data_IF_089594869195
#
_entry.id   IF_089594869195
#
_cell.length_a   1.000
_cell.length_b   1.000
_cell.length_c   1.000
_cell.angle_alpha   90.00
_cell.angle_beta   90.00
_cell.angle_gamma   90.00
#
_symmetry.space_group_name_H-M   'P 1'
#
loop_
_entity.id
_entity.type
_entity.pdbx_description
1 polymer ?
#
# COMPACT_ATOMS: atom_id res chain seq x y z
N UNK A 1 8.37 -1.10 -4.64
CA UNK A 1 7.06 -1.53 -5.63
C UNK A 1 6.32 -2.03 -5.18
N UNK A 2 4.94 -1.77 -5.72
CA UNK A 2 3.69 -2.22 -4.72
C UNK A 2 2.81 -3.00 -5.85
N UNK A 3 2.32 -3.80 -5.40
CA UNK A 3 0.97 -4.58 -6.29
C UNK A 3 0.22 -3.59 -6.38
N UNK A 4 -0.21 -4.01 -8.01
CA UNK A 4 -0.96 -3.18 -9.17
C UNK A 4 -2.42 -2.82 -8.23
N UNK A 5 -3.07 -1.83 -7.74
CA UNK A 5 -4.33 -2.09 -7.59
C UNK A 5 -5.21 -1.21 -8.37
N UNK A 6 -6.21 -2.06 -9.12
CA UNK A 6 -7.40 -0.90 -10.28
C UNK A 6 -8.69 -1.87 -9.47
N UNK A 7 -9.05 -1.19 -8.82
CA UNK A 7 -10.55 -1.49 -8.34
C UNK A 7 -11.66 -2.08 -9.36
N UNK A 8 -11.58 -3.12 -9.51
CA UNK A 8 -12.31 -3.92 -8.06
C UNK A 8 -11.17 -4.65 -7.65
N UNK A 9 -9.99 -5.05 -8.40
CA UNK A 9 -9.09 -6.19 -8.26
C UNK A 9 -7.64 -5.89 -7.85
N UNK A 10 -7.12 -6.63 -6.80
CA UNK A 10 -5.86 -6.41 -6.49
C UNK A 10 -5.04 -7.86 -7.64
N UNK A 11 -4.02 -7.10 -8.03
CA UNK A 11 -3.32 -8.05 -9.14
C UNK A 11 -1.94 -8.34 -8.57
N UNK A 12 -1.93 -9.39 -7.44
CA UNK A 12 -0.92 -9.61 -6.38
C UNK A 12 0.34 -10.01 -7.08
N UNK A 13 0.27 -10.41 -8.34
CA UNK A 13 1.43 -11.01 -9.92
C UNK A 13 2.25 -9.67 -10.52
N UNK A 14 1.16 -8.36 -10.45
CA UNK A 14 1.62 -7.50 -11.28
C UNK A 14 1.81 -6.28 -10.02
N UNK A 15 3.32 -6.01 -10.35
CA UNK A 15 3.92 -4.67 -9.33
C UNK A 15 4.20 -3.42 -10.46
N UNK A 16 3.66 -2.45 -9.51
CA UNK A 16 4.22 -0.81 -10.00
C UNK A 16 4.82 -0.30 -9.22
N UNK A 17 6.16 0.20 -10.12
CA UNK A 17 6.91 1.41 -9.16
C UNK A 17 5.98 2.92 -9.28
N UNK A 18 6.06 3.03 -7.59
CA UNK A 18 5.77 3.70 -7.20
C UNK A 18 6.67 4.99 -6.18
N UNK A 19 6.08 6.26 -6.34
CA UNK A 19 7.40 7.31 -6.04
C UNK A 19 6.72 8.39 -4.81
N UNK A 20 7.62 9.01 -4.34
CA UNK A 20 7.14 9.37 -2.90
C UNK A 20 6.51 8.78 -2.16
N UNK A 21 7.11 8.50 -0.58
CA UNK A 21 6.77 8.20 0.32
C UNK A 21 6.98 8.74 1.86
N UNK A 22 5.64 8.72 2.51
CA UNK A 22 5.26 8.85 3.83
C UNK A 22 5.97 7.94 5.02
N UNK A 23 7.46 8.46 5.73
CA UNK A 23 7.61 7.16 6.67
C UNK A 23 6.73 7.56 8.06
N UNK A 24 6.25 6.46 8.51
CA UNK A 24 5.96 6.18 9.79
C UNK A 24 6.81 5.28 10.43
N UNK A 25 7.05 5.90 11.87
CA UNK A 25 7.71 5.00 12.71
C UNK A 25 7.25 3.92 13.72
N UNK A 26 6.02 3.97 14.44
CA UNK A 26 4.49 3.72 14.97
C UNK A 26 4.05 3.27 13.98
N UNK A 27 3.13 2.00 13.97
CA UNK A 27 1.76 1.69 13.34
C UNK A 27 0.90 2.07 14.43
N UNK A 28 0.65 2.45 15.86
CA UNK A 28 -0.20 3.19 16.26
C UNK A 28 -0.27 4.83 16.33
N UNK A 29 0.76 5.43 15.63
CA UNK A 29 0.24 6.75 14.67
C UNK A 29 -0.75 6.75 13.89
N UNK A 30 -0.91 5.95 13.18
CA UNK A 30 -1.89 5.65 12.07
C UNK A 30 -3.15 5.21 12.56
N UNK A 31 -4.20 6.12 11.92
CA UNK A 31 -5.92 5.57 12.61
C UNK A 31 -6.61 4.50 11.86
N UNK A 32 -6.84 4.41 10.28
CA UNK A 32 -7.51 3.53 9.45
C UNK A 32 -6.50 2.67 8.76
N UNK A 33 -5.28 2.10 9.19
CA UNK A 33 -3.97 1.12 8.30
C UNK A 33 -4.33 -0.51 9.24
N UNK A 34 -3.95 -1.53 8.70
CA UNK A 34 -3.97 -2.55 8.94
C UNK A 34 -2.75 -2.84 8.72
N UNK A 35 -1.89 -3.82 9.15
CA UNK A 35 -0.93 -4.54 8.14
C UNK A 35 -1.38 -6.50 7.89
N UNK A 36 -1.17 -6.33 6.57
CA UNK A 36 -1.68 -7.85 6.29
C UNK A 36 -0.59 -9.11 6.91
N UNK A 37 -1.19 -10.08 6.91
CA UNK A 37 -1.01 -11.24 7.22
C UNK A 37 0.18 -11.68 5.95
N UNK A 38 1.29 -11.60 6.60
CA UNK A 38 2.47 -12.72 5.71
C UNK A 38 3.27 -13.29 6.25
N UNK A 39 3.17 -14.68 5.63
CA UNK A 39 3.66 -15.98 6.08
C UNK A 39 5.25 -15.95 5.74
N UNK A 40 5.77 -15.32 4.72
CA UNK A 40 6.63 -15.50 3.73
C UNK A 40 7.42 -14.35 3.36
N UNK A 41 7.54 -13.25 3.91
CA UNK A 41 8.41 -12.22 4.00
C UNK A 41 7.91 -10.89 3.99
N UNK A 42 7.40 -9.91 3.05
CA UNK A 42 7.06 -8.48 3.31
C UNK A 42 5.75 -8.40 3.67
N UNK A 43 5.24 -7.28 4.58
CA UNK A 43 4.23 -7.04 5.34
C UNK A 43 3.67 -5.76 4.50
N UNK A 44 2.35 -5.33 4.53
CA UNK A 44 1.63 -4.65 3.31
C UNK A 44 1.18 -3.63 4.12
N UNK A 45 1.05 -2.82 4.25
CA UNK A 45 -0.15 -1.44 4.90
C UNK A 45 -1.46 -1.65 3.90
N UNK A 46 -2.44 -1.94 4.56
CA UNK A 46 -3.61 -2.02 4.00
C UNK A 46 -4.31 -1.11 4.65
N UNK A 47 -5.36 -0.58 3.88
CA UNK A 47 -6.60 0.70 4.55
C UNK A 47 -7.18 -0.17 4.82
N UNK A 48 -7.84 -0.21 6.11
CA UNK A 48 -8.61 -0.92 7.26
C UNK A 48 -10.01 -0.66 6.94
N UNK A 49 -10.45 0.38 6.31
CA UNK A 49 -11.92 1.35 6.23
C UNK A 49 -12.45 0.67 4.77
N UNK A 50 -11.34 0.40 3.97
CA UNK A 50 -11.81 0.49 2.13
C UNK A 50 -12.23 -0.78 2.05
N UNK A 51 -13.35 -1.34 1.64
CA UNK A 51 -14.14 -2.75 1.36
C UNK A 51 -13.21 -3.20 0.17
N UNK A 52 -12.80 -3.23 -0.48
CA UNK A 52 -11.84 -3.98 -1.50
C UNK A 52 -9.94 -3.94 -0.92
N UNK A 53 -9.65 -3.57 -0.17
CA UNK A 53 -8.53 -4.22 0.83
C UNK A 53 -7.30 -3.16 0.06
N UNK A 54 -7.24 -2.30 -0.15
CA UNK A 54 -6.21 -1.05 -1.13
C UNK A 54 -4.80 -1.25 -0.24
N UNK A 55 -3.99 -1.96 -0.72
CA UNK A 55 -2.28 -1.88 -0.43
C UNK A 55 -1.90 -0.27 -0.88
N UNK A 56 -1.61 0.51 0.22
CA UNK A 56 -0.77 1.63 0.29
C UNK A 56 0.18 2.33 0.35
N UNK A 57 1.12 0.77 1.20
CA UNK A 57 1.93 0.68 1.27
C UNK A 57 2.92 -0.38 2.12
N UNK A 58 4.25 -0.28 2.51
CA UNK A 58 4.92 -1.50 2.93
C UNK A 58 5.30 -0.98 4.15
N UNK A 59 5.49 -2.12 4.82
CA UNK A 59 6.76 -2.37 6.34
C UNK A 59 8.10 -2.52 5.67
N UNK A 60 9.33 -1.86 6.39
CA UNK A 60 10.46 -2.66 5.90
C UNK A 60 10.97 -3.17 7.14
N UNK A 61 11.43 -4.42 7.06
CA UNK A 61 11.50 -5.98 7.74
C UNK A 61 12.99 -5.44 8.55
N UNK A 62 13.58 -4.68 8.44
CA UNK A 62 14.90 -4.35 8.62
C UNK A 62 14.81 -2.92 9.37
N UNK A 63 14.33 -1.83 8.97
CA UNK A 63 14.31 -0.80 9.76
C UNK A 63 13.02 -0.60 10.71
N UNK A 64 12.27 -1.60 10.43
CA UNK A 64 11.02 -0.99 10.95
C UNK A 64 10.03 -0.28 10.63
N UNK A 65 10.44 0.42 9.86
CA UNK A 65 9.52 1.70 9.34
C UNK A 65 8.00 1.47 8.16
N UNK A 66 7.92 2.10 8.67
CA UNK A 66 6.28 1.95 7.54
C UNK A 66 6.00 3.10 6.23
N UNK A 67 6.48 2.29 4.89
CA UNK A 67 6.72 3.54 4.28
C UNK A 67 4.98 3.60 3.29
N UNK A 68 4.28 4.28 3.34
CA UNK A 68 2.97 4.14 2.48
C UNK A 68 3.49 5.69 1.28
N UNK A 69 2.41 5.23 0.12
CA UNK A 69 3.25 5.83 -1.20
C UNK A 69 1.98 6.95 -1.23
N UNK A 70 2.50 8.09 -1.53
CA UNK A 70 1.62 9.37 -1.29
C UNK A 70 0.60 9.56 -2.95
N UNK A 71 0.94 8.21 -3.70
CA UNK A 71 0.32 7.92 -4.75
C UNK A 71 -0.78 7.21 -4.26
N UNK A 72 -1.04 6.45 -3.73
CA UNK A 72 -2.22 5.34 -3.15
C UNK A 72 -3.03 6.21 -2.05
N UNK A 73 -2.90 7.27 -1.22
CA UNK A 73 -3.49 7.46 -0.14
C UNK A 73 -3.77 9.21 -1.32
N UNK A 74 -3.98 9.79 -2.38
CA UNK A 74 -4.26 10.49 -3.14
C UNK A 74 -5.10 10.40 -3.98
N UNK A 75 -6.90 10.83 -4.29
CA UNK A 75 -7.62 10.49 -4.56
C UNK A 75 -7.75 10.69 -6.33
N UNK A 76 -6.85 9.49 -6.81
CA UNK A 76 -7.36 9.24 -8.39
C UNK A 76 -6.53 7.97 -8.48
N UNK A 77 -7.61 6.90 -8.18
CA UNK A 77 -7.08 5.55 -9.42
C UNK A 77 -6.88 6.42 -10.46
N UNK A 78 -5.30 5.87 -11.39
CA UNK A 78 -4.85 6.52 -12.19
C UNK A 78 -5.30 5.02 -13.21
N UNK A 79 -6.40 5.14 -13.83
CA UNK A 79 -6.57 4.01 -15.03
C UNK A 79 -5.28 4.41 -15.68
N UNK A 80 -5.26 3.65 -16.15
CA UNK A 80 -3.65 3.00 -17.02
C UNK A 80 -4.46 3.01 -18.49
N UNK A 81 -5.17 3.65 -18.61
CA UNK A 81 -5.85 3.82 -20.17
C UNK A 81 -5.86 5.54 -20.36
N UNK A 82 -5.38 6.42 -20.54
CA UNK A 82 -5.50 7.16 -21.46
C UNK A 82 -4.32 7.86 -22.57
N UNK A 83 -4.55 7.22 -23.77
CA UNK A 83 -3.26 7.51 -24.45
C UNK A 83 -4.38 9.02 -25.42
#
# INVERSE_FOLDING_TARGET
MLPLYCFPQILVTQKEAVTGFWVVKDIYDFENVALTKSNEGVKYLECADCESGGIIGFLDAESKLHYVSNARVSSKCIPHDVE
#
